data_IF_740006272747
#
_entry.id   IF_740006272747
#
_cell.length_a   1.000
_cell.length_b   1.000
_cell.length_c   1.000
_cell.angle_alpha   90.00
_cell.angle_beta   90.00
_cell.angle_gamma   90.00
#
_symmetry.space_group_name_H-M   'P 1'
#
loop_
_entity.id
_entity.type
_entity.pdbx_description
1 polymer ?
#
# COMPACT_ATOMS: atom_id res chain seq x y z
N UNK A 1 -9.94 41.21 -26.06
CA UNK A 1 -9.38 41.52 -25.07
C UNK A 1 -10.04 41.27 -23.68
N UNK A 2 -11.52 40.08 -24.31
CA UNK A 2 -12.29 39.48 -23.23
C UNK A 2 -11.88 38.08 -22.70
N UNK A 3 -10.65 38.14 -23.00
CA UNK A 3 -10.30 36.21 -22.59
C UNK A 3 -8.89 36.66 -21.90
N UNK A 4 -8.75 37.65 -21.22
CA UNK A 4 -7.70 37.74 -20.11
C UNK A 4 -8.28 37.35 -18.70
N UNK A 5 -9.55 38.27 -18.35
CA UNK A 5 -10.16 37.70 -17.37
C UNK A 5 -10.77 36.26 -17.39
N UNK A 6 -11.35 35.73 -18.08
CA UNK A 6 -11.07 34.56 -18.51
C UNK A 6 -10.37 32.97 -17.79
N UNK A 7 -9.48 34.10 -18.42
CA UNK A 7 -8.03 32.90 -18.27
C UNK A 7 -8.09 32.90 -16.76
N UNK A 8 -7.75 34.23 -16.56
CA UNK A 8 -7.49 34.58 -14.85
C UNK A 8 -8.38 33.49 -13.85
N UNK A 9 -10.08 33.76 -14.43
CA UNK A 9 -11.02 33.22 -13.61
C UNK A 9 -10.42 31.81 -13.10
N UNK A 10 -10.25 31.29 -14.84
CA UNK A 10 -10.36 29.37 -14.72
C UNK A 10 -8.75 28.96 -13.81
N UNK A 11 -8.00 29.91 -13.78
CA UNK A 11 -7.06 29.82 -13.14
C UNK A 11 -7.17 29.99 -11.05
N UNK A 12 -8.16 30.56 -10.98
CA UNK A 12 -8.95 30.89 -9.35
C UNK A 12 -9.38 29.28 -9.20
N UNK A 13 -10.38 28.92 -10.01
CA UNK A 13 -11.24 28.12 -10.27
C UNK A 13 -10.99 26.51 -9.67
N UNK A 14 -9.58 26.61 -10.43
CA UNK A 14 -8.84 25.31 -10.90
C UNK A 14 -7.77 25.16 -9.52
N UNK A 15 -7.58 26.61 -9.54
CA UNK A 15 -6.52 26.82 -7.81
C UNK A 15 -7.16 26.30 -6.61
N UNK A 16 -8.71 26.62 -6.64
CA UNK A 16 -9.34 26.54 -5.54
C UNK A 16 -10.03 24.86 -5.12
N UNK A 17 -10.23 24.25 -6.23
CA UNK A 17 -10.36 23.05 -6.20
C UNK A 17 -8.91 21.91 -5.58
N UNK A 18 -8.21 22.67 -6.35
CA UNK A 18 -6.74 21.82 -6.07
C UNK A 18 -6.56 22.18 -4.28
N UNK A 19 -6.46 23.60 -3.81
CA UNK A 19 -6.38 23.80 -2.34
C UNK A 19 -7.14 23.02 -1.65
N UNK A 20 -8.76 23.01 -1.77
CA UNK A 20 -9.66 22.10 -0.86
C UNK A 20 -8.83 20.82 -0.83
N UNK A 21 -8.55 20.49 -2.02
CA UNK A 21 -8.85 18.22 -2.34
C UNK A 21 -7.45 18.24 -1.79
N UNK A 22 -6.15 19.10 -1.41
CA UNK A 22 -4.86 18.99 -1.04
C UNK A 22 -5.23 19.06 0.63
N UNK A 23 -5.62 19.90 1.18
CA UNK A 23 -6.33 20.22 2.20
C UNK A 23 -7.02 18.59 2.79
N UNK A 24 -7.66 18.40 2.04
CA UNK A 24 -8.35 17.20 2.69
C UNK A 24 -7.30 15.71 2.57
N UNK A 25 -6.29 16.09 1.82
CA UNK A 25 -5.22 14.90 1.48
C UNK A 25 -4.50 15.25 2.78
N UNK A 26 -4.13 16.48 2.75
CA UNK A 26 -3.01 16.95 3.75
C UNK A 26 -3.77 16.14 5.47
N UNK A 27 -5.00 16.48 5.44
CA UNK A 27 -6.11 16.12 6.46
C UNK A 27 -6.16 14.84 6.72
N UNK A 28 -6.03 13.75 6.11
CA UNK A 28 -6.09 12.27 5.75
C UNK A 28 -7.33 12.23 5.36
N UNK A 29 -8.17 13.00 4.95
CA UNK A 29 -9.41 12.74 4.16
C UNK A 29 -9.33 12.35 2.55
N UNK A 30 -8.20 12.48 2.77
CA UNK A 30 -8.53 11.80 0.85
C UNK A 30 -8.54 10.50 0.65
N UNK A 31 -9.85 10.31 0.20
CA UNK A 31 -10.86 9.65 -0.54
C UNK A 31 -10.08 9.02 -2.17
N UNK A 32 -10.60 7.83 -2.67
CA UNK A 32 -9.47 7.63 -3.95
C UNK A 32 -10.49 8.88 -5.08
N UNK A 33 -11.45 9.33 -4.84
CA UNK A 33 -11.86 10.12 -5.73
C UNK A 33 -11.23 11.57 -5.43
N UNK A 34 -11.17 12.05 -4.44
CA UNK A 34 -10.48 13.33 -4.04
C UNK A 34 -8.83 13.19 -4.54
N UNK A 35 -8.37 12.15 -4.01
CA UNK A 35 -6.64 12.40 -4.90
C UNK A 35 -7.11 12.49 -6.63
N UNK A 36 -7.32 11.45 -6.89
CA UNK A 36 -7.75 11.36 -8.10
C UNK A 36 -8.12 12.74 -8.74
N UNK A 37 -9.05 13.76 -8.00
CA UNK A 37 -9.64 14.94 -8.62
C UNK A 37 -8.34 15.71 -7.84
N UNK A 38 -7.50 15.74 -7.36
CA UNK A 38 -6.39 16.37 -7.16
C UNK A 38 -5.49 16.06 -8.22
N UNK A 39 -5.31 15.26 -8.43
CA UNK A 39 -3.74 14.91 -9.73
C UNK A 39 -4.43 15.49 -10.79
N UNK A 40 -6.03 15.26 -11.43
CA UNK A 40 -6.11 15.81 -12.58
C UNK A 40 -6.17 16.79 -12.61
N UNK A 41 -7.06 17.71 -11.46
CA UNK A 41 -6.89 19.22 -11.15
C UNK A 41 -5.16 19.81 -11.00
N UNK A 42 -4.43 18.92 -11.11
CA UNK A 42 -3.06 19.29 -10.65
C UNK A 42 -2.49 19.51 -12.25
N UNK A 43 -2.94 18.50 -12.90
CA UNK A 43 -2.49 18.76 -14.80
C UNK A 43 -2.90 19.84 -15.19
N UNK A 44 -4.24 20.28 -15.07
CA UNK A 44 -5.21 21.07 -15.67
C UNK A 44 -4.77 22.65 -15.00
N UNK A 45 -4.44 22.48 -13.69
CA UNK A 45 -3.39 23.84 -13.35
C UNK A 45 -2.25 24.19 -13.79
N UNK A 46 -1.37 23.33 -14.54
CA UNK A 46 -0.02 23.48 -14.88
C UNK A 46 -0.76 24.35 -16.27
N UNK A 47 -1.31 23.14 -16.98
CA UNK A 47 -1.69 23.99 -18.23
C UNK A 47 -2.49 25.48 -18.40
N UNK A 48 -2.97 25.18 -17.48
CA UNK A 48 -3.64 26.68 -17.20
C UNK A 48 -2.67 27.74 -16.77
N UNK A 49 -1.62 27.26 -16.30
CA UNK A 49 -0.91 28.47 -15.46
C UNK A 49 0.24 28.92 -16.44
N UNK A 50 0.66 27.43 -17.37
CA UNK A 50 1.30 28.01 -18.36
C UNK A 50 0.59 29.10 -19.46
N UNK A 51 -0.39 28.62 -19.83
CA UNK A 51 -1.52 29.20 -20.51
C UNK A 51 -1.11 30.99 -20.31
N UNK A 52 -1.70 31.04 -18.97
CA UNK A 52 -1.65 32.55 -17.58
C UNK A 52 -0.39 33.17 -18.49
N UNK A 53 0.70 32.94 -17.91
CA UNK A 53 2.41 33.35 -17.34
C UNK A 53 2.18 33.75 -19.15
N UNK A 54 1.86 33.16 -20.48
CA UNK A 54 2.58 33.42 -21.77
C UNK A 54 1.89 34.55 -22.08
N UNK A 55 0.34 34.78 -21.89
CA UNK A 55 -0.70 35.47 -22.04
C UNK A 55 -0.56 37.36 -21.48
N UNK A 56 0.15 37.01 -20.40
CA UNK A 56 0.32 38.02 -19.19
C UNK A 56 2.30 38.58 -18.81
N UNK A 57 2.88 37.90 -20.22
CA UNK A 57 4.20 38.09 -20.13
C UNK A 57 4.59 39.54 -19.57
N UNK A 58 4.37 40.36 -20.44
CA UNK A 58 4.50 41.41 -20.04
C UNK A 58 3.92 42.28 -18.83
N UNK A 59 3.10 42.08 -18.61
CA UNK A 59 2.66 41.57 -16.64
C UNK A 59 3.64 41.65 -15.74
N UNK A 60 4.01 40.34 -15.71
CA UNK A 60 4.77 40.03 -15.09
C UNK A 60 6.44 40.55 -15.11
N UNK A 61 6.56 40.81 -15.88
CA UNK A 61 7.98 41.33 -16.52
C UNK A 61 8.13 42.77 -15.84
N UNK A 62 7.28 43.71 -16.12
CA UNK A 62 6.52 45.12 -15.49
C UNK A 62 6.54 44.67 -14.27
N UNK A 63 6.01 44.07 -13.55
CA UNK A 63 6.42 43.85 -11.94
C UNK A 63 7.48 43.36 -11.03
N UNK A 64 8.43 42.37 -12.34
CA UNK A 64 9.36 41.95 -11.53
C UNK A 64 10.73 43.19 -11.74
N UNK A 65 10.96 43.45 -12.83
CA UNK A 65 11.94 44.85 -12.90
C UNK A 65 11.16 46.16 -12.23
N UNK A 66 12.37 46.56 -12.06
CA UNK A 66 12.31 48.05 -11.36
C UNK A 66 12.34 49.24 -12.67
N UNK A 67 11.99 50.32 -12.90
CA UNK A 67 11.47 51.02 -13.75
C UNK A 67 12.42 51.33 -13.75
N UNK A 68 13.36 52.37 -12.35
CA UNK A 68 14.17 53.20 -12.18
C UNK A 68 15.48 52.71 -12.42
N UNK A 69 15.75 51.61 -11.77
CA UNK A 69 16.92 50.41 -11.46
C UNK A 69 17.43 49.53 -12.56
N UNK A 70 16.83 48.85 -13.53
CA UNK A 70 16.23 48.07 -14.30
C UNK A 70 16.59 46.95 -13.28
N UNK A 71 16.73 46.62 -11.86
CA UNK A 71 17.44 45.26 -11.20
C UNK A 71 15.91 44.57 -11.01
N UNK A 72 15.96 43.66 -10.35
CA UNK A 72 14.99 42.83 -9.97
C UNK A 72 14.38 43.31 -8.59
N UNK A 73 12.97 43.45 -8.74
CA UNK A 73 12.16 43.73 -7.51
C UNK A 73 12.54 42.96 -6.27
N UNK A 74 12.63 42.88 -5.15
CA UNK A 74 12.56 42.41 -3.58
C UNK A 74 11.59 41.93 -3.44
N UNK A 75 10.07 42.00 -4.04
CA UNK A 75 8.98 41.54 -3.75
C UNK A 75 8.81 40.08 -4.43
N UNK A 76 9.55 40.34 -5.77
CA UNK A 76 9.62 39.29 -6.44
C UNK A 76 11.03 38.26 -6.05
N UNK A 77 11.95 38.58 -5.51
CA UNK A 77 12.97 37.81 -4.72
C UNK A 77 12.50 36.82 -3.74
N UNK A 78 11.91 37.45 -2.75
CA UNK A 78 11.40 37.28 -1.45
C UNK A 78 10.35 35.95 -1.48
N UNK A 79 9.52 35.37 -2.35
CA UNK A 79 8.80 34.25 -2.63
C UNK A 79 9.23 33.31 -3.64
N UNK A 80 10.07 34.06 -4.33
CA UNK A 80 11.18 32.95 -5.51
C UNK A 80 12.06 32.17 -4.21
N UNK A 81 12.79 32.81 -3.30
CA UNK A 81 13.72 32.31 -2.17
C UNK A 81 12.65 31.19 -1.73
N UNK A 82 11.35 31.33 -0.86
CA UNK A 82 11.07 31.01 0.18
C UNK A 82 10.36 29.33 -0.73
N UNK A 83 9.85 29.38 -2.32
CA UNK A 83 9.69 28.69 -3.22
C UNK A 83 10.59 28.04 -3.11
N UNK A 84 11.97 28.05 -3.15
CA UNK A 84 13.15 27.18 -3.63
C UNK A 84 13.55 26.73 -2.46
N UNK A 85 13.83 27.23 -1.38
CA UNK A 85 13.67 26.82 -0.01
C UNK A 85 13.05 25.38 -0.10
N UNK A 86 11.60 25.64 0.27
CA UNK A 86 10.27 24.33 0.14
C UNK A 86 10.78 23.42 -0.92
N UNK A 87 11.32 23.70 -2.30
CA UNK A 87 10.95 22.58 -3.08
C UNK A 87 12.49 21.78 -2.57
N UNK A 88 13.66 22.40 -2.27
CA UNK A 88 15.07 22.00 -2.25
C UNK A 88 14.89 21.11 -1.13
N UNK A 89 14.16 21.45 0.17
CA UNK A 89 13.99 20.67 1.24
C UNK A 89 13.14 19.79 1.26
N UNK A 90 12.36 19.74 0.71
CA UNK A 90 10.93 18.46 0.44
C UNK A 90 11.40 17.46 -0.69
N UNK A 91 12.52 17.91 -1.77
CA UNK A 91 13.84 16.89 -2.39
C UNK A 91 14.24 16.28 -1.82
N UNK A 92 15.00 17.18 -1.01
CA UNK A 92 16.51 16.47 0.06
C UNK A 92 15.64 15.74 1.19
N UNK A 93 14.31 15.70 1.56
CA UNK A 93 13.76 14.77 3.05
C UNK A 93 14.06 15.21 3.95
N UNK A 94 14.12 16.64 3.85
CA UNK A 94 14.69 17.09 5.29
C UNK A 94 13.66 16.92 6.34
N UNK A 95 13.82 16.14 7.84
CA UNK A 95 12.87 15.86 8.97
C UNK A 95 11.50 16.74 8.77
N UNK A 96 12.21 17.92 9.12
CA UNK A 96 11.31 19.34 9.69
C UNK A 96 9.82 18.81 8.23
N UNK A 97 10.58 18.65 6.72
CA UNK A 97 9.27 18.72 5.81
C UNK A 97 8.73 17.43 6.61
N UNK A 98 8.94 16.16 6.94
CA UNK A 98 8.00 15.10 7.08
C UNK A 98 7.15 15.56 8.14
N UNK A 99 7.42 16.60 9.51
CA UNK A 99 6.72 16.84 10.68
C UNK A 99 5.50 17.52 9.80
N UNK A 100 5.92 18.55 9.45
CA UNK A 100 5.20 18.97 8.65
C UNK A 100 3.87 18.50 8.11
N UNK A 101 4.18 17.99 7.06
CA UNK A 101 3.42 17.08 6.18
C UNK A 101 2.64 16.25 6.92
N UNK A 102 3.15 15.67 8.10
CA UNK A 102 2.16 14.75 8.91
C UNK A 102 1.82 15.38 10.27
N UNK A 103 1.64 16.78 10.15
CA UNK A 103 0.84 17.32 11.18
C UNK A 103 -0.12 17.73 11.02
N UNK A 104 -0.97 17.94 9.95
CA UNK A 104 -2.31 17.52 9.44
C UNK A 104 -3.31 16.66 9.70
N UNK A 105 -2.35 15.53 9.39
CA UNK A 105 -3.24 14.23 9.70
C UNK A 105 -3.03 14.23 11.30
N UNK A 106 -1.92 14.35 12.17
CA UNK A 106 -1.92 14.31 13.56
C UNK A 106 -3.29 14.98 14.03
N UNK A 107 -4.26 16.33 13.59
CA UNK A 107 -5.15 17.17 14.14
C UNK A 107 -6.38 16.64 14.00
N UNK A 108 -6.67 15.80 12.72
CA UNK A 108 -7.70 15.18 12.63
C UNK A 108 -7.76 14.04 12.88
N UNK A 109 -6.96 13.17 13.48
CA UNK A 109 -6.89 11.67 13.53
C UNK A 109 -7.25 11.18 15.11
N UNK A 110 -7.16 12.08 16.26
CA UNK A 110 -7.41 12.02 17.06
C UNK A 110 -6.46 10.83 17.91
N UNK A 111 -6.84 10.33 18.92
CA UNK A 111 -6.05 9.44 19.45
C UNK A 111 -6.69 7.69 19.01
N UNK A 112 -7.09 8.04 17.79
CA UNK A 112 -6.78 6.53 16.92
C UNK A 112 -5.18 5.68 16.96
N UNK A 113 -5.17 4.18 16.96
CA UNK A 113 -4.32 4.26 16.51
C UNK A 113 -3.91 4.18 15.26
N UNK A 114 -2.43 4.01 14.63
CA UNK A 114 -2.54 4.42 13.18
C UNK A 114 -2.80 3.39 12.61
N UNK A 115 -3.85 3.24 11.80
CA UNK A 115 -3.82 2.64 10.60
C UNK A 115 -2.63 2.70 9.15
N UNK A 116 -1.61 2.18 9.73
CA UNK A 116 -0.69 2.56 8.64
C UNK A 116 0.57 2.45 10.24
N UNK A 117 1.01 1.59 11.03
CA UNK A 117 2.05 0.95 11.93
C UNK A 117 2.06 -0.35 11.36
N UNK A 118 3.26 -0.73 11.88
CA UNK A 118 3.88 -2.28 11.70
C UNK A 118 2.28 -2.94 12.67
N UNK A 119 1.83 -3.92 11.90
CA UNK A 119 1.13 -4.82 12.87
C UNK A 119 1.64 -5.01 13.80
N UNK A 120 0.91 -5.09 15.01
CA UNK A 120 1.29 -5.51 16.60
C UNK A 120 1.10 -6.89 15.97
N UNK A 121 2.23 -7.90 16.89
CA UNK A 121 2.90 -9.24 16.85
C UNK A 121 1.62 -10.06 17.07
N UNK A 122 0.84 -9.51 18.17
CA UNK A 122 -0.52 -10.05 18.59
C UNK A 122 -1.32 -10.26 17.37
N UNK A 123 -1.44 -8.58 16.87
CA UNK A 123 -2.23 -9.09 15.84
C UNK A 123 -2.13 -9.37 14.62
N UNK A 124 -0.65 -9.93 14.21
CA UNK A 124 -0.15 -11.11 13.29
C UNK A 124 -0.27 -12.51 13.43
N UNK A 125 -0.47 -12.45 14.98
CA UNK A 125 -0.88 -14.22 15.38
C UNK A 125 -1.94 -14.18 15.06
N UNK A 126 -2.83 -13.38 15.53
CA UNK A 126 -4.47 -13.27 15.73
C UNK A 126 -5.21 -13.56 14.00
N UNK A 127 -4.53 -12.52 13.20
CA UNK A 127 -4.87 -12.95 11.97
C UNK A 127 -4.06 -14.22 11.49
N UNK A 128 -2.83 -14.77 11.75
CA UNK A 128 -2.51 -16.30 11.26
C UNK A 128 -3.40 -17.40 11.70
N UNK A 129 -3.58 -17.34 13.32
CA UNK A 129 -4.56 -18.57 13.16
C UNK A 129 -5.93 -18.39 12.86
N UNK A 130 -6.12 -17.01 12.95
CA UNK A 130 -7.76 -17.22 12.21
C UNK A 130 -7.84 -17.39 11.01
N UNK A 131 -7.27 -17.58 9.78
CA UNK A 131 -6.99 -17.61 8.68
C UNK A 131 -6.55 -18.96 8.03
N UNK A 132 -5.52 -19.54 9.47
CA UNK A 132 -5.30 -20.89 9.33
C UNK A 132 -6.27 -21.67 9.34
N UNK A 133 -6.80 -21.19 10.44
CA UNK A 133 -7.97 -22.27 11.01
C UNK A 133 -9.45 -22.25 9.99
N UNK A 134 -9.74 -21.58 9.53
CA UNK A 134 -10.47 -20.92 8.29
C UNK A 134 -10.56 -21.76 7.38
N UNK A 135 -8.86 -21.60 6.43
CA UNK A 135 -8.43 -22.52 6.00
C UNK A 135 -8.74 -24.50 6.30
N UNK A 136 -8.33 -24.41 7.08
CA UNK A 136 -8.08 -26.11 7.85
C UNK A 136 -9.67 -26.38 7.86
N UNK A 137 -10.68 -25.50 8.32
CA UNK A 137 -11.97 -26.11 8.29
C UNK A 137 -13.00 -26.40 7.25
N UNK A 138 -12.39 -25.25 5.91
CA UNK A 138 -13.30 -24.96 4.74
C UNK A 138 -12.64 -26.26 4.16
N UNK A 139 -11.92 -26.08 3.97
CA UNK A 139 -10.70 -27.62 3.24
C UNK A 139 -11.15 -28.73 3.63
N UNK A 140 -11.48 -29.19 5.20
CA UNK A 140 -11.70 -30.35 5.84
C UNK A 140 -13.19 -30.62 5.80
N UNK A 141 -14.28 -29.69 5.44
CA UNK A 141 -15.50 -29.60 5.08
C UNK A 141 -16.12 -29.94 3.86
N UNK A 142 -15.50 -29.26 2.84
CA UNK A 142 -15.54 -29.25 1.20
C UNK A 142 -15.96 -27.96 0.58
N UNK A 143 -16.03 -27.32 1.56
CA UNK A 143 -17.41 -25.99 1.79
C UNK A 143 -16.42 -25.26 0.88
N UNK A 144 -16.62 -25.23 -0.78
CA UNK A 144 -16.08 -24.44 -1.09
C UNK A 144 -15.94 -23.18 -1.33
N UNK A 145 -17.13 -22.59 -1.12
CA UNK A 145 -17.72 -21.26 -0.83
C UNK A 145 -16.48 -20.45 0.65
N UNK A 146 -16.61 -20.75 1.81
CA UNK A 146 -15.54 -21.13 2.41
C UNK A 146 -14.28 -20.24 2.27
N UNK A 147 -13.64 -21.81 1.29
CA UNK A 147 -12.31 -21.46 1.11
C UNK A 147 -11.83 -20.77 -0.04
N UNK A 148 -13.13 -20.41 -0.76
CA UNK A 148 -13.08 -18.91 -1.93
C UNK A 148 -12.83 -17.66 -1.17
N UNK A 149 -13.03 -17.45 0.01
CA UNK A 149 -13.00 -16.21 0.82
C UNK A 149 -12.08 -16.47 1.18
N UNK A 150 -11.19 -17.67 1.90
CA UNK A 150 -9.52 -17.80 2.29
C UNK A 150 -8.52 -17.83 1.53
N UNK A 151 -8.35 -18.20 0.68
CA UNK A 151 -7.77 -19.10 -0.92
C UNK A 151 -7.97 -18.03 -1.87
N UNK A 152 -6.98 -16.94 -3.03
CA UNK A 152 -7.05 -16.26 -3.63
C UNK A 152 -7.18 -17.32 -5.42
N UNK A 153 -8.01 -16.96 -5.48
CA UNK A 153 -8.38 -17.84 -6.74
C UNK A 153 -6.84 -18.45 -7.45
N UNK A 154 -6.01 -17.68 -7.31
CA UNK A 154 -5.03 -18.27 -8.27
C UNK A 154 -3.52 -18.34 -7.15
N UNK A 155 -3.59 -18.34 -5.84
CA UNK A 155 -2.99 -18.94 -5.13
C UNK A 155 -1.47 -20.34 -5.70
N UNK A 156 -0.54 -19.58 -5.98
CA UNK A 156 0.50 -20.76 -6.44
C UNK A 156 0.33 -21.87 -5.50
N UNK A 157 0.51 -22.97 -4.93
CA UNK A 157 0.72 -23.98 -4.36
C UNK A 157 1.75 -24.53 -5.18
N UNK A 158 2.90 -25.26 -3.62
CA UNK A 158 3.95 -26.01 -4.41
C UNK A 158 3.55 -27.21 -3.36
N UNK A 159 2.96 -28.46 -4.24
CA UNK A 159 2.51 -29.55 -3.56
C UNK A 159 4.06 -30.36 -2.86
N UNK A 160 4.16 -31.17 -1.62
CA UNK A 160 4.91 -31.44 -1.44
C UNK A 160 6.01 -32.34 -2.28
N UNK A 161 5.41 -32.83 -3.26
CA UNK A 161 5.91 -33.60 -4.86
C UNK A 161 6.98 -32.93 -5.53
N UNK A 162 6.88 -31.58 -5.20
CA UNK A 162 7.46 -30.64 -6.11
C UNK A 162 7.30 -29.49 -6.62
N UNK A 163 6.03 -29.94 -7.01
CA UNK A 163 4.97 -29.70 -8.64
C UNK A 163 4.44 -27.98 -7.81
N UNK A 164 4.36 -27.56 -8.51
CA UNK A 164 3.63 -25.78 -8.54
C UNK A 164 2.46 -26.30 -9.60
N UNK A 165 0.94 -26.03 -8.52
CA UNK A 165 -0.34 -26.09 -8.99
C UNK A 165 -0.70 -24.40 -9.25
N UNK A 166 -1.98 -24.10 -9.61
CA UNK A 166 -2.69 -23.24 -9.77
C UNK A 166 -3.90 -23.17 -8.67
N UNK A 167 -3.79 -22.66 -7.73
CA UNK A 167 -5.24 -22.73 -6.73
C UNK A 167 -5.04 -24.14 -6.34
N UNK A 168 -6.23 -24.87 -5.60
CA UNK A 168 -6.33 -26.46 -5.41
C UNK A 168 -6.79 -27.07 -6.38
N UNK A 169 -5.82 -27.89 -6.97
CA UNK A 169 -5.73 -28.36 -8.16
C UNK A 169 -6.87 -29.79 -8.14
N UNK A 170 -7.57 -30.10 -8.69
CA UNK A 170 -8.63 -31.29 -8.75
C UNK A 170 -8.35 -32.38 -7.98
N UNK A 171 -7.18 -32.92 -7.46
CA UNK A 171 -6.18 -33.36 -6.82
C UNK A 171 -5.86 -32.88 -5.20
N UNK A 172 -6.38 -31.66 -5.21
CA UNK A 172 -6.28 -31.27 -3.85
C UNK A 172 -7.55 -30.74 -3.36
N UNK A 173 -8.63 -30.83 -4.09
CA UNK A 173 -9.87 -30.74 -3.91
C UNK A 173 -10.29 -31.22 -2.68
N UNK A 174 -10.83 -30.37 -1.58
CA UNK A 174 -10.80 -30.88 0.10
C UNK A 174 -11.94 -32.10 -0.22
N UNK A 175 -11.52 -33.50 -0.10
CA UNK A 175 -11.96 -34.67 0.33
C UNK A 175 -12.30 -34.69 1.58
N UNK A 176 -13.73 -34.79 2.15
CA UNK A 176 -14.21 -34.39 3.39
C UNK A 176 -13.70 -35.56 4.50
N UNK A 177 -13.17 -36.71 4.17
CA UNK A 177 -12.40 -37.46 4.77
C UNK A 177 -10.69 -37.03 5.60
N UNK A 178 -10.30 -36.22 4.67
CA UNK A 178 -9.11 -35.38 5.27
C UNK A 178 -9.62 -34.67 6.51
N UNK A 179 -9.65 -34.65 7.07
CA UNK A 179 -9.49 -33.67 8.88
C UNK A 179 -7.76 -33.35 8.91
N UNK A 180 -7.98 -31.80 8.30
CA UNK A 180 -6.42 -31.51 8.99
C UNK A 180 -6.81 -30.86 10.10
N UNK A 181 -6.02 -30.16 11.11
CA UNK A 181 -5.62 -29.74 11.82
C UNK A 181 -4.16 -28.91 11.66
N UNK A 182 -4.17 -27.09 11.60
CA UNK A 182 -2.85 -26.79 11.76
C UNK A 182 -2.42 -26.11 13.60
N UNK A 183 -1.31 -25.91 13.25
CA UNK A 183 -0.66 -25.16 14.21
C UNK A 183 0.07 -24.16 13.64
N UNK A 184 0.05 -22.69 13.87
CA UNK A 184 0.84 -22.20 13.95
C UNK A 184 1.99 -21.98 14.49
N UNK A 185 3.26 -22.15 13.83
CA UNK A 185 4.67 -21.89 14.68
C UNK A 185 4.98 -20.66 14.68
N UNK A 186 4.76 -19.82 13.90
CA UNK A 186 5.22 -18.61 13.16
C UNK A 186 4.91 -17.84 12.41
N UNK A 187 4.16 -16.85 12.64
CA UNK A 187 3.64 -15.60 11.85
C UNK A 187 4.53 -14.43 11.49
N UNK A 188 5.12 -13.77 10.78
CA UNK A 188 5.97 -12.38 10.53
C UNK A 188 5.27 -11.56 9.34
N UNK A 189 5.02 -10.27 9.44
CA UNK A 189 4.79 -9.35 8.76
C UNK A 189 5.87 -8.90 8.05
N UNK A 190 5.83 -9.06 6.33
CA UNK A 190 7.29 -7.77 5.70
C UNK A 190 6.29 -6.75 5.72
N UNK A 191 4.98 -7.01 5.34
CA UNK A 191 4.47 -5.09 5.49
C UNK A 191 3.29 -5.18 5.86
N UNK A 192 2.53 -3.91 5.93
CA UNK A 192 1.05 -4.10 6.45
C UNK A 192 -0.06 -4.66 5.98
N UNK A 193 0.88 -5.43 4.39
CA UNK A 193 -0.59 -5.93 3.56
C UNK A 193 -0.18 -7.82 3.93
N UNK A 194 0.90 -7.76 3.80
CA UNK A 194 1.59 -9.16 3.93
C UNK A 194 2.17 -9.75 5.21
N UNK A 195 1.72 -10.95 5.37
CA UNK A 195 2.29 -12.09 6.20
C UNK A 195 2.70 -13.43 5.72
N UNK A 196 4.17 -13.60 6.03
CA UNK A 196 4.47 -14.83 6.19
C UNK A 196 4.09 -15.51 7.45
N UNK A 197 3.26 -17.05 7.23
CA UNK A 197 2.62 -17.89 8.42
C UNK A 197 3.63 -19.61 7.96
N UNK A 198 4.59 -19.77 8.89
CA UNK A 198 4.98 -20.86 9.15
C UNK A 198 4.33 -21.91 10.32
N UNK A 199 3.99 -22.95 9.80
CA UNK A 199 3.37 -23.95 10.77
C UNK A 199 3.59 -25.20 10.41
N UNK A 200 2.52 -26.11 11.24
CA UNK A 200 2.66 -27.57 10.75
C UNK A 200 1.09 -28.10 10.69
N UNK A 201 0.69 -28.62 9.58
CA UNK A 201 -0.38 -29.74 9.28
C UNK A 201 -0.41 -30.70 9.97
N UNK A 202 -1.49 -31.34 10.34
CA UNK A 202 -1.46 -32.87 10.97
C UNK A 202 -2.92 -33.41 10.63
N UNK A 203 -3.03 -34.46 9.44
CA UNK A 203 -4.25 -35.05 8.86
C UNK A 203 -4.96 -36.45 9.74
N UNK A 204 -5.63 -36.23 10.90
CA UNK A 204 -6.18 -37.10 11.32
C UNK A 204 -6.47 -38.84 10.94
N UNK A 205 -6.61 -38.31 9.49
CA UNK A 205 -6.85 -40.20 9.00
C UNK A 205 -5.60 -40.88 8.85
N UNK A 206 -4.54 -40.17 8.23
CA UNK A 206 -2.82 -40.15 8.30
C UNK A 206 -2.36 -39.30 9.09
N UNK A 207 -1.48 -39.53 10.39
CA UNK A 207 -0.73 -38.70 11.04
C UNK A 207 0.56 -38.39 10.80
N UNK A 208 0.37 -38.10 9.51
CA UNK A 208 1.96 -37.44 8.57
C UNK A 208 1.64 -35.84 8.83
N UNK A 209 3.14 -35.74 9.72
CA UNK A 209 3.33 -34.07 9.86
C UNK A 209 3.56 -33.58 8.66
N UNK A 210 3.11 -32.79 8.25
CA UNK A 210 3.26 -31.37 6.91
C UNK A 210 4.12 -30.19 7.89
N UNK A 211 5.03 -29.61 7.40
CA UNK A 211 5.24 -28.21 7.57
C UNK A 211 4.76 -27.51 6.04
N UNK A 212 4.64 -26.23 6.81
CA UNK A 212 3.64 -25.07 5.64
C UNK A 212 4.63 -23.93 5.74
N UNK A 213 4.21 -23.31 4.69
CA UNK A 213 4.46 -21.79 4.27
C UNK A 213 3.41 -21.41 3.16
N UNK A 214 2.81 -20.22 4.31
CA UNK A 214 1.75 -19.53 3.65
C UNK A 214 1.82 -18.53 3.60
N UNK A 215 2.07 -17.40 2.50
CA UNK A 215 1.68 -16.11 2.39
C UNK A 215 0.42 -15.63 2.18
N UNK A 216 -0.18 -14.62 3.27
CA UNK A 216 -1.20 -14.09 3.66
C UNK A 216 -1.06 -12.77 2.76
N UNK A 217 -2.53 -12.38 1.62
CA UNK A 217 -1.96 -10.98 1.40
C UNK A 217 -3.53 -10.17 1.88
N UNK A 218 -3.39 -9.42 2.64
CA UNK A 218 -4.59 -8.03 2.39
C UNK A 218 -5.27 -7.77 0.99
N UNK A 219 -6.77 -8.39 1.19
CA UNK A 219 -7.46 -7.71 0.01
C UNK A 219 -8.72 -6.63 0.30
N UNK A 220 -9.55 -6.47 -0.22
CA UNK A 220 -11.01 -5.52 0.25
C UNK A 220 -11.72 -6.54 1.09
N UNK A 221 -11.63 -7.32 1.04
CA UNK A 221 -12.75 -8.52 2.12
C UNK A 221 -11.87 -8.88 3.30
N UNK A 222 -10.64 -8.80 3.45
CA UNK A 222 -9.76 -9.68 4.51
C UNK A 222 -8.63 -10.29 4.01
N UNK A 223 -7.79 -11.47 4.93
CA UNK A 223 -7.21 -11.72 4.44
C UNK A 223 -7.10 -12.57 3.99
N UNK A 224 -6.16 -13.45 2.87
CA UNK A 224 -5.98 -14.31 1.77
C UNK A 224 -4.85 -15.14 2.06
N UNK A 225 -4.89 -16.87 1.97
CA UNK A 225 -3.99 -17.06 1.81
C UNK A 225 -3.51 -16.87 0.23
N UNK A 226 -2.65 -16.28 -0.05
CA UNK A 226 -2.04 -15.44 -1.50
C UNK A 226 -1.10 -16.93 -2.27
N UNK A 227 -0.29 -17.70 -1.21
CA UNK A 227 0.55 -18.49 -1.77
C UNK A 227 0.66 -19.58 -0.78
N UNK A 228 0.89 -21.04 -1.15
CA UNK A 228 0.70 -22.35 -0.14
C UNK A 228 2.20 -22.91 -1.19
N UNK A 229 2.90 -23.34 0.29
CA UNK A 229 4.27 -24.08 0.27
C UNK A 229 4.46 -25.44 1.36
N UNK A 230 4.15 -27.00 0.94
CA UNK A 230 4.07 -27.52 1.88
C UNK A 230 5.33 -28.77 1.86
N UNK A 231 5.90 -29.50 2.62
CA UNK A 231 6.74 -29.79 2.65
C UNK A 231 6.63 -31.18 3.67
N UNK A 232 7.16 -32.14 3.17
CA UNK A 232 7.21 -33.48 4.39
C UNK A 232 7.87 -33.28 5.45
N UNK A 233 7.74 -33.38 7.14
CA UNK A 233 8.54 -33.90 8.01
C UNK A 233 9.87 -34.36 7.86
N UNK A 234 10.96 -33.79 7.54
CA UNK A 234 11.92 -34.77 7.13
C UNK A 234 12.00 -36.10 8.39
N UNK A 235 11.72 -37.20 7.47
CA UNK A 235 12.78 -37.99 8.58
C UNK A 235 13.73 -37.95 7.98
N UNK A 236 14.84 -37.84 9.08
CA UNK A 236 16.15 -37.26 9.14
C UNK A 236 16.82 -38.73 8.56
N UNK A 237 17.21 -38.10 6.80
CA UNK A 237 18.09 -39.06 5.81
C UNK A 237 19.46 -37.98 6.56
N UNK A 238 19.72 -38.52 7.08
CA UNK A 238 21.14 -38.59 7.53
C UNK A 238 22.21 -38.66 6.39
N UNK A 239 21.99 -37.30 5.39
CA UNK A 239 23.11 -37.04 4.27
C UNK A 239 23.91 -36.37 5.13
N UNK A 240 25.17 -36.48 5.63
CA UNK A 240 25.89 -36.13 5.72
C UNK A 240 26.77 -35.07 4.70
N UNK A 241 26.33 -34.09 4.85
CA UNK A 241 26.72 -32.82 3.77
C UNK A 241 27.83 -32.22 4.32
N UNK A 242 29.11 -33.27 3.72
CA UNK A 242 30.41 -32.71 3.94
C UNK A 242 30.75 -31.62 3.37
N UNK A 243 30.51 -30.43 3.85
CA UNK A 243 31.09 -28.96 3.32
C UNK A 243 32.65 -29.29 3.16
N UNK A 244 33.30 -29.19 1.68
CA UNK A 244 34.23 -29.20 1.42
C UNK A 244 34.88 -27.86 1.60
N UNK A 245 35.42 -27.41 2.29
CA UNK A 245 36.57 -26.12 2.72
C UNK A 245 37.37 -26.26 1.39
#
# INVERSE_FOLDING_TARGET
MKSKNLVSLSVAVVFFVLATTGLLIYFGQGTHPVEHTHAWFGILFVTAAVFHIVNNWSSITGYTKDRRTGGIRREFVIPAVIASVFAVGISADFPVFDKLANAGKNLFRGDKPKSGGPLSQAAIDSIARSTEVAFTQAYSTGDTAALAKVLAKKAPTRTEAGEIVSGLDQSSKPKPTDSLQTTVDRAESIDDNIIVVYGTLTNSVKPEKLFYTHVLKRNDTGWQIAAIQTSYSANVRTEKVTLAN
#
